data_IF_926552362024
#
_entry.id   IF_926552362024
#
_cell.length_a   1.000
_cell.length_b   1.000
_cell.length_c   1.000
_cell.angle_alpha   90.00
_cell.angle_beta   90.00
_cell.angle_gamma   90.00
#
_symmetry.space_group_name_H-M   'P 1'
#
loop_
_entity.id
_entity.type
_entity.pdbx_description
1 polymer ?
#
# COMPACT_ATOMS: atom_id res chain seq x y z
N UNK A 1 -37.25 -36.97 25.10
CA UNK A 1 -36.69 -35.36 25.67
C UNK A 1 -35.64 -35.10 24.43
N UNK A 2 -36.08 -34.43 23.26
CA UNK A 2 -35.44 -34.98 22.28
C UNK A 2 -34.70 -33.40 22.03
N UNK A 3 -33.05 -34.20 21.91
CA UNK A 3 -32.12 -32.67 21.73
C UNK A 3 -32.26 -31.58 21.02
N UNK A 4 -32.22 -30.61 21.40
CA UNK A 4 -32.02 -29.53 20.80
C UNK A 4 -31.30 -29.19 19.67
N UNK A 5 -31.81 -28.97 18.34
CA UNK A 5 -31.48 -28.89 16.99
C UNK A 5 -30.43 -27.77 17.00
N UNK A 6 -28.58 -27.73 16.76
CA UNK A 6 -28.06 -26.77 16.67
C UNK A 6 -28.21 -26.83 15.86
N UNK A 7 -28.61 -24.56 15.69
CA UNK A 7 -28.66 -23.88 14.86
C UNK A 7 -26.97 -23.93 14.14
N UNK A 8 -26.98 -24.73 13.50
CA UNK A 8 -25.62 -24.85 12.37
C UNK A 8 -25.27 -22.92 12.05
N UNK A 9 -25.14 -22.15 12.54
CA UNK A 9 -24.90 -20.54 12.10
C UNK A 9 -23.68 -20.64 11.15
N UNK A 10 -24.33 -20.66 10.14
CA UNK A 10 -23.58 -20.70 8.31
C UNK A 10 -22.98 -19.85 8.14
N UNK A 11 -21.49 -19.64 8.44
CA UNK A 11 -20.81 -18.64 8.71
C UNK A 11 -20.50 -18.49 7.17
N UNK A 12 -20.91 -17.46 6.30
CA UNK A 12 -20.83 -16.70 5.38
C UNK A 12 -20.06 -17.18 4.68
N UNK A 13 -19.91 -17.69 3.36
CA UNK A 13 -18.56 -17.79 2.46
C UNK A 13 -18.08 -16.69 2.01
N UNK A 14 -16.44 -16.79 2.32
CA UNK A 14 -16.04 -15.46 2.19
C UNK A 14 -15.81 -14.94 0.92
N UNK A 15 -16.74 -13.66 0.29
CA UNK A 15 -17.41 -13.92 -1.05
C UNK A 15 -15.80 -12.83 -1.74
N UNK A 16 -16.61 -12.29 -3.38
CA UNK A 16 -15.68 -11.44 -3.69
C UNK A 16 -15.72 -10.03 -3.67
N UNK A 17 -16.89 -10.05 -2.64
CA UNK A 17 -16.86 -8.70 -1.95
C UNK A 17 -15.56 -8.37 -1.25
N UNK A 18 -15.00 -9.06 -0.61
CA UNK A 18 -13.84 -8.59 0.67
C UNK A 18 -12.58 -8.41 -0.37
N UNK A 19 -12.48 -9.53 -1.24
CA UNK A 19 -11.33 -9.42 -2.23
C UNK A 19 -11.30 -7.57 -2.50
N UNK A 20 -12.76 -7.71 -3.12
CA UNK A 20 -12.93 -6.12 -3.98
C UNK A 20 -12.22 -4.78 -2.90
N UNK A 21 -13.04 -4.74 -1.48
CA UNK A 21 -12.75 -4.50 -0.69
C UNK A 21 -10.87 -4.33 -0.42
N UNK A 22 -10.28 -5.17 -0.09
CA UNK A 22 -9.07 -5.41 0.37
C UNK A 22 -8.09 -4.84 -0.94
N UNK A 23 -8.77 -5.04 -2.46
CA UNK A 23 -7.65 -4.23 -3.47
C UNK A 23 -7.73 -2.38 -3.54
N UNK A 24 -9.42 -2.66 -3.10
CA UNK A 24 -9.42 -1.00 -2.91
C UNK A 24 -8.56 -0.61 -1.86
N UNK A 25 -8.71 -1.31 -0.62
CA UNK A 25 -7.93 -0.96 0.39
C UNK A 25 -6.14 -0.66 0.23
N UNK A 26 -6.03 -1.49 -0.55
CA UNK A 26 -4.50 -1.31 -1.13
C UNK A 26 -4.23 -0.07 -1.66
N UNK A 27 -5.12 -0.17 -2.99
CA UNK A 27 -4.83 1.53 -3.98
C UNK A 27 -4.91 2.29 -3.13
N UNK A 28 -5.63 2.57 -1.65
CA UNK A 28 -6.21 3.91 -1.17
C UNK A 28 -4.98 4.55 -0.77
N UNK A 29 -4.47 2.79 0.22
CA UNK A 29 -3.21 3.10 0.92
C UNK A 29 -1.80 3.48 0.12
N UNK A 30 -1.63 2.83 -1.01
CA UNK A 30 -0.55 3.37 -1.90
C UNK A 30 -0.54 4.24 -2.72
N UNK A 31 -1.84 4.78 -3.14
CA UNK A 31 -2.30 5.83 -4.32
C UNK A 31 -1.51 7.10 -3.20
N UNK A 32 -1.71 7.70 -2.03
CA UNK A 32 -0.97 8.88 -2.30
C UNK A 32 0.71 8.99 -2.05
N UNK A 33 1.23 7.84 -1.70
CA UNK A 33 2.90 7.86 -1.73
C UNK A 33 3.49 7.69 -3.45
N UNK A 34 1.91 6.86 -4.23
CA UNK A 34 2.66 7.66 -5.78
C UNK A 34 2.32 8.64 -5.89
N UNK A 35 1.58 9.24 -5.52
CA UNK A 35 1.38 10.69 -6.32
C UNK A 35 2.25 11.93 -5.72
N UNK A 36 2.28 11.52 -4.21
CA UNK A 36 3.03 12.47 -3.04
C UNK A 36 4.49 12.31 -2.95
N UNK A 37 5.12 11.23 -3.61
CA UNK A 37 6.49 10.70 -3.29
C UNK A 37 7.06 10.39 -5.08
N UNK A 38 6.77 9.21 -5.79
CA UNK A 38 6.67 8.25 -6.98
C UNK A 38 6.87 9.69 -7.80
N UNK A 39 5.68 10.06 -8.39
CA UNK A 39 5.58 11.15 -9.25
C UNK A 39 6.14 12.18 -9.34
N UNK A 40 6.71 12.96 -8.45
CA UNK A 40 7.34 14.16 -8.34
C UNK A 40 8.76 13.57 -8.23
N UNK A 41 9.17 12.27 -7.80
CA UNK A 41 11.01 11.64 -8.17
C UNK A 41 10.67 12.03 -9.64
N UNK A 42 9.48 11.01 -10.67
CA UNK A 42 9.86 10.75 -11.77
C UNK A 42 9.98 12.52 -12.83
N UNK A 43 9.36 13.07 -12.33
CA UNK A 43 8.79 14.35 -12.91
C UNK A 43 9.69 15.37 -12.96
N UNK A 44 11.15 15.28 -11.88
CA UNK A 44 12.26 15.53 -11.50
C UNK A 44 13.19 15.19 -11.98
N UNK A 45 13.15 13.82 -12.96
CA UNK A 45 14.50 13.39 -13.31
C UNK A 45 15.60 12.87 -12.72
N UNK A 46 14.91 12.68 -11.53
CA UNK A 46 15.67 12.06 -9.97
C UNK A 46 16.10 10.59 -10.29
N UNK A 47 15.38 10.11 -11.10
CA UNK A 47 15.49 8.37 -11.76
C UNK A 47 16.76 8.45 -12.60
N UNK A 48 17.60 9.51 -13.15
CA UNK A 48 18.41 9.81 -14.11
C UNK A 48 19.59 9.95 -13.00
N UNK A 49 19.82 10.33 -11.78
CA UNK A 49 20.50 10.38 -10.84
C UNK A 49 21.15 9.59 -9.81
N UNK A 50 22.72 9.14 -9.81
CA UNK A 50 23.06 8.48 -8.57
C UNK A 50 21.73 8.29 -7.30
N UNK A 51 21.38 7.57 -6.92
CA UNK A 51 20.65 7.31 -5.62
C UNK A 51 21.37 7.49 -4.57
N UNK A 52 22.81 7.65 -4.71
CA UNK A 52 23.50 8.39 -3.43
C UNK A 52 23.58 9.82 -3.47
N UNK A 53 23.05 10.25 -4.30
CA UNK A 53 22.58 11.88 -4.49
C UNK A 53 21.45 12.32 -4.30
N UNK A 54 20.20 11.47 -4.52
CA UNK A 54 18.95 11.64 -4.25
C UNK A 54 18.49 11.20 -2.50
N UNK A 55 19.41 10.48 -2.15
CA UNK A 55 19.42 10.07 -0.69
C UNK A 55 20.06 11.09 0.25
N UNK A 56 20.93 12.10 -1.04
CA UNK A 56 21.81 13.29 0.46
C UNK A 56 21.15 14.59 0.42
N UNK A 57 20.21 14.66 -0.77
CA UNK A 57 19.16 16.24 -0.60
C UNK A 57 20.03 16.75 -1.55
N UNK A 58 20.87 16.69 -2.23
CA UNK A 58 21.79 17.77 -2.88
C UNK A 58 20.52 18.23 -4.06
N UNK A 59 19.45 17.23 -4.77
CA UNK A 59 18.95 17.95 -5.81
C UNK A 59 17.44 18.08 -4.94
N UNK A 60 17.10 18.74 -4.33
CA UNK A 60 16.17 19.61 -3.86
C UNK A 60 14.89 20.08 -5.06
N UNK A 61 14.44 19.31 -5.78
CA UNK A 61 13.66 19.93 -6.62
C UNK A 61 12.05 19.71 -6.11
N UNK A 62 11.78 19.93 -4.48
CA UNK A 62 10.21 20.13 -3.94
C UNK A 62 10.10 21.40 -4.44
N UNK A 63 10.61 22.19 -5.09
CA UNK A 63 10.02 23.60 -4.91
C UNK A 63 9.06 23.35 -6.06
N UNK A 64 9.79 22.62 -7.27
CA UNK A 64 8.77 22.62 -8.54
C UNK A 64 7.47 21.92 -8.56
N UNK A 65 7.17 20.98 -7.65
CA UNK A 65 6.00 20.48 -8.02
C UNK A 65 4.89 19.51 -6.86
N UNK A 66 3.85 20.05 -6.27
CA UNK A 66 3.14 20.99 -6.64
C UNK A 66 3.55 22.71 -6.24
N UNK A 67 3.09 23.77 -6.98
CA UNK A 67 2.40 24.87 -6.22
C UNK A 67 1.86 25.05 -6.13
N UNK A 68 1.64 26.21 -4.84
CA UNK A 68 0.11 26.71 -4.23
C UNK A 68 -0.30 25.97 -3.03
N UNK A 69 -1.81 25.90 -2.85
CA UNK A 69 -2.56 25.46 -1.52
C UNK A 69 -2.62 23.57 -2.08
N UNK A 70 -2.77 23.29 -3.34
CA UNK A 70 -2.69 22.38 -3.63
C UNK A 70 -1.56 20.92 -3.68
N UNK A 71 -0.13 22.02 -3.86
CA UNK A 71 1.33 21.69 -3.10
C UNK A 71 1.51 21.37 -1.96
N UNK A 72 0.81 22.12 -0.87
CA UNK A 72 1.01 22.12 0.48
C UNK A 72 0.03 20.48 0.83
N UNK A 73 -1.02 20.56 0.42
CA UNK A 73 -1.56 18.92 0.24
C UNK A 73 -1.24 17.83 -0.03
N UNK A 74 -0.43 18.33 -1.12
CA UNK A 74 0.45 17.07 -1.52
C UNK A 74 1.75 16.39 -1.10
N UNK A 75 1.76 17.50 -0.66
CA UNK A 75 3.06 17.61 0.19
C UNK A 75 3.13 16.68 1.63
N UNK A 76 1.83 17.15 1.97
CA UNK A 76 1.38 16.66 3.59
C UNK A 76 0.75 15.04 3.30
N UNK A 77 0.19 14.96 2.04
CA UNK A 77 -0.31 13.61 1.56
C UNK A 77 1.04 12.65 1.41
N UNK A 78 1.91 13.09 0.83
CA UNK A 78 3.31 12.62 0.69
C UNK A 78 3.97 11.96 1.75
N UNK A 79 4.31 13.06 2.83
CA UNK A 79 4.83 13.04 4.26
C UNK A 79 4.00 11.85 5.49
N UNK A 80 2.64 11.85 5.41
CA UNK A 80 1.75 10.75 5.89
C UNK A 80 1.70 9.65 5.18
N UNK A 81 1.72 9.65 4.08
CA UNK A 81 1.87 8.27 2.92
C UNK A 81 3.68 7.51 3.64
N UNK A 82 4.67 8.28 3.92
CA UNK A 82 5.45 7.45 4.37
C UNK A 82 5.66 6.28 5.27
N UNK A 83 4.63 7.23 6.47
CA UNK A 83 4.02 6.13 7.85
C UNK A 83 2.86 5.37 7.33
N UNK A 84 1.62 5.58 6.87
CA UNK A 84 0.37 5.23 6.68
C UNK A 84 0.57 3.87 5.72
N UNK A 85 1.49 4.84 4.27
CA UNK A 85 1.51 3.07 3.72
C UNK A 85 2.31 1.51 4.03
N UNK A 86 3.37 1.89 4.62
CA UNK A 86 3.76 0.48 5.30
C UNK A 86 3.08 -0.09 6.19
N UNK A 87 2.30 0.55 7.24
CA UNK A 87 1.38 0.02 8.01
C UNK A 87 0.08 -0.43 7.52
N UNK A 88 -0.24 0.55 6.56
CA UNK A 88 -1.73 -0.06 5.62
C UNK A 88 -1.60 -1.53 4.95
N UNK A 89 -0.22 -1.66 3.95
CA UNK A 89 0.12 -3.01 3.47
C UNK A 89 0.12 -3.78 4.49
N UNK A 90 0.52 -4.07 5.65
CA UNK A 90 0.34 -4.86 6.55
C UNK A 90 -0.70 -4.86 7.27
N UNK A 91 -1.42 -4.13 7.30
CA UNK A 91 -2.73 -4.41 7.85
C UNK A 91 -3.83 -5.16 6.71
N UNK A 92 -3.72 -5.08 5.60
CA UNK A 92 -4.69 -5.97 4.19
C UNK A 92 -3.69 -6.99 4.21
N UNK A 93 -2.58 -6.54 4.06
CA UNK A 93 -1.82 -8.04 4.22
C UNK A 93 -2.26 -9.25 5.29
N UNK A 94 -2.44 -9.03 6.71
CA UNK A 94 -2.73 -9.97 7.29
C UNK A 94 -4.55 -10.08 7.33
N UNK A 95 -4.79 -9.01 6.66
CA UNK A 95 -6.61 -9.09 6.58
C UNK A 95 -6.52 -10.47 5.30
N UNK A 96 -5.70 -10.28 3.86
CA UNK A 96 -5.65 -11.09 3.18
C UNK A 96 -5.54 -12.59 3.45
N UNK A 97 -4.84 -12.24 4.25
CA UNK A 97 -3.87 -14.06 4.70
C UNK A 97 -5.24 -14.34 5.86
N UNK A 98 -5.43 -13.93 6.71
CA UNK A 98 -6.89 -14.31 7.39
C UNK A 98 -7.95 -15.05 6.59
N UNK A 99 -8.14 -14.17 4.98
CA UNK A 99 -9.13 -14.28 4.69
C UNK A 99 -9.49 -15.80 3.48
N UNK A 100 -7.68 -16.29 3.42
CA UNK A 100 -7.09 -17.65 2.87
C UNK A 100 -7.25 -18.64 3.84
N UNK A 101 -6.74 -18.12 5.62
CA UNK A 101 -6.56 -19.42 5.97
C UNK A 101 -7.82 -20.17 6.79
N UNK A 102 -9.22 -18.67 6.49
CA UNK A 102 -9.91 -18.77 7.00
C UNK A 102 -10.80 -19.89 6.16
N UNK A 103 -12.16 -20.35 6.61
CA UNK A 103 -13.04 -21.52 5.81
C UNK A 103 -12.95 -21.49 4.27
N UNK A 104 -12.20 -23.03 3.36
CA UNK A 104 -12.30 -23.11 2.34
C UNK A 104 -12.95 -22.22 1.34
N UNK A 105 -12.00 -20.94 1.04
CA UNK A 105 -12.48 -19.75 -0.27
C UNK A 105 -13.11 -20.65 -1.55
N UNK A 106 -13.57 -19.84 -1.89
CA UNK A 106 -13.59 -20.65 -3.97
C UNK A 106 -12.40 -20.68 -4.58
N UNK A 107 -12.10 -21.31 -5.25
CA UNK A 107 -10.32 -20.86 -6.12
C UNK A 107 -10.53 -19.68 -6.82
N UNK A 108 -11.19 -19.14 -6.93
CA UNK A 108 -11.08 -17.88 -7.68
C UNK A 108 -10.98 -16.68 -6.55
N UNK A 109 -12.06 -16.64 -4.94
CA UNK A 109 -11.83 -15.93 -3.97
C UNK A 109 -10.43 -16.06 -3.63
N UNK A 110 -9.71 -17.18 -3.53
CA UNK A 110 -8.23 -17.53 -2.91
C UNK A 110 -7.01 -16.93 -3.64
N UNK A 111 -7.46 -17.02 -5.00
CA UNK A 111 -6.27 -16.28 -6.40
C UNK A 111 -6.56 -15.06 -5.94
N UNK A 112 -7.82 -14.10 -5.62
CA UNK A 112 -8.12 -12.94 -5.50
C UNK A 112 -6.87 -12.40 -4.12
N UNK A 113 -7.71 -12.87 -3.15
CA UNK A 113 -6.89 -12.63 -1.95
C UNK A 113 -4.92 -13.27 -2.10
N UNK A 114 -4.22 -14.18 -2.64
CA UNK A 114 -2.95 -14.07 -2.94
C UNK A 114 -2.72 -13.15 -3.62
N UNK A 115 -2.99 -12.69 -4.77
CA UNK A 115 -2.62 -11.28 -5.26
C UNK A 115 -2.86 -10.28 -4.69
N UNK A 116 -3.89 -10.21 -3.84
CA UNK A 116 -3.79 -8.97 -2.80
C UNK A 116 -2.36 -9.08 -1.73
N UNK A 117 -2.99 -10.45 -1.52
CA UNK A 117 -1.18 -10.29 -0.26
C UNK A 117 -0.07 -10.06 -1.12
N UNK A 118 0.43 -10.75 -2.50
CA UNK A 118 1.69 -10.38 -3.26
C UNK A 118 2.31 -9.28 -3.54
N UNK A 119 0.83 -8.52 -3.83
CA UNK A 119 0.49 -7.11 -4.08
C UNK A 119 1.27 -6.37 -3.02
N UNK A 120 0.92 -6.66 -1.53
CA UNK A 120 1.04 -5.95 -0.10
C UNK A 120 2.61 -6.69 0.05
N UNK A 121 2.88 -7.59 -0.53
CA UNK A 121 4.57 -8.10 0.08
C UNK A 121 5.59 -7.59 -0.87
N UNK A 122 5.17 -7.19 -2.10
CA UNK A 122 5.70 -6.63 -3.69
C UNK A 122 6.02 -4.89 -2.54
N UNK A 123 4.79 -4.44 -2.36
CA UNK A 123 5.06 -2.71 -1.72
C UNK A 123 5.79 -2.67 -0.80
N UNK A 124 5.55 -4.36 0.20
CA UNK A 124 6.75 -3.63 1.41
C UNK A 124 8.35 -4.26 0.89
N UNK A 125 8.47 -5.08 0.24
CA UNK A 125 10.14 -5.33 -0.62
C UNK A 125 10.53 -4.02 -1.32
N UNK A 126 9.45 -3.20 -1.65
CA UNK A 126 9.95 -1.79 -3.01
C UNK A 126 10.41 -0.61 -1.34
N UNK A 127 9.87 -0.48 -0.25
CA UNK A 127 10.05 0.28 0.86
C UNK A 127 11.23 0.00 1.52
N UNK A 128 11.65 -1.37 1.73
CA UNK A 128 12.64 -2.03 1.89
C UNK A 128 14.07 -2.02 1.25
N UNK A 129 13.78 -1.49 0.05
CA UNK A 129 15.03 -1.51 -1.17
C UNK A 129 15.55 -0.21 -1.04
N UNK A 130 16.93 0.01 -1.52
CA UNK A 130 17.79 0.99 -1.27
C UNK A 130 16.87 1.93 -1.87
N UNK A 131 16.02 2.11 -2.93
CA UNK A 131 15.51 3.56 -3.42
C UNK A 131 14.18 3.55 -2.69
N UNK A 132 13.68 2.70 -2.01
CA UNK A 132 12.59 3.25 -0.54
C UNK A 132 13.20 4.07 0.05
N UNK A 133 14.35 3.66 0.86
CA UNK A 133 15.09 3.90 1.29
C UNK A 133 15.35 5.73 1.24
N UNK A 134 16.50 5.76 0.21
CA UNK A 134 16.80 7.08 -0.54
C UNK A 134 15.17 7.87 -0.56
N UNK A 135 14.20 7.48 -0.99
CA UNK A 135 12.92 8.28 -1.26
C UNK A 135 12.38 8.62 -0.28
N UNK A 136 12.64 7.87 0.92
CA UNK A 136 12.19 8.00 2.04
C UNK A 136 13.06 9.31 2.78
N UNK A 137 14.71 9.08 2.76
CA UNK A 137 15.21 9.93 3.01
C UNK A 137 15.14 11.46 2.81
N UNK A 138 15.41 11.55 1.07
CA UNK A 138 14.97 12.54 0.45
C UNK A 138 14.23 13.23 0.67
N UNK A 139 12.52 12.93 0.93
CA UNK A 139 11.30 13.33 1.67
C UNK A 139 11.32 13.81 2.91
N UNK A 140 11.99 13.45 3.73
CA UNK A 140 12.42 13.96 5.16
C UNK A 140 13.65 14.40 5.65
N UNK A 141 14.84 15.01 4.68
CA UNK A 141 15.26 16.49 4.25
C UNK A 141 14.27 16.99 4.00
#
# INVERSE_FOLDING_TARGET
MSAPAREEVGAQPVGGRRVALLAVCTALVVAPYLAGVLVPYHVNDLDAVPLAEVAGGAHDPKDLWPHGTAGGLAQLAGMLSLALTPIGLVAVLVAALDGLFRRRPTPVVALGLASVALACLAGWAFFLSPLGTALISWRMD
#
